data_IF_305470932496
#
_entry.id   IF_305470932496
#
_cell.length_a   1.000
_cell.length_b   1.000
_cell.length_c   1.000
_cell.angle_alpha   90.00
_cell.angle_beta   90.00
_cell.angle_gamma   90.00
#
_symmetry.space_group_name_H-M   'P 1'
#
loop_
_entity.id
_entity.type
_entity.pdbx_description
1 polymer ?
#
# COMPACT_ATOMS: atom_id res chain seq x y z
N UNK A 1 -4.34 13.50 17.60
CA UNK A 1 -4.53 11.66 18.19
C UNK A 1 -3.55 10.92 18.75
N UNK A 2 -3.31 10.29 19.48
CA UNK A 2 -2.55 9.70 20.67
C UNK A 2 -2.42 8.64 20.26
N UNK A 3 -1.92 7.56 19.21
CA UNK A 3 -2.44 6.10 19.25
C UNK A 3 -1.72 5.06 20.52
N UNK A 4 -1.67 4.24 20.67
CA UNK A 4 -1.31 3.20 21.61
C UNK A 4 -0.06 2.72 21.47
N UNK A 5 0.85 2.68 20.07
CA UNK A 5 2.26 2.87 20.03
C UNK A 5 2.96 4.21 20.23
N UNK A 6 2.20 5.29 20.94
CA UNK A 6 2.78 6.58 21.21
C UNK A 6 2.60 7.37 19.51
N UNK A 7 2.71 6.88 18.55
CA UNK A 7 2.06 8.13 17.48
C UNK A 7 1.58 8.98 17.35
N UNK A 8 1.46 9.84 17.09
CA UNK A 8 0.40 11.44 16.80
C UNK A 8 0.22 11.76 15.42
N UNK A 9 -0.75 11.79 15.27
CA UNK A 9 -1.34 12.23 14.01
C UNK A 9 -2.26 14.26 14.18
N UNK A 10 -1.81 14.74 13.52
CA UNK A 10 -2.19 15.98 13.56
C UNK A 10 -3.30 16.34 12.41
N UNK A 11 -3.88 17.70 12.47
CA UNK A 11 -4.30 18.00 11.34
C UNK A 11 -5.74 17.50 10.91
N UNK A 12 -6.23 16.40 11.87
CA UNK A 12 -7.48 16.11 11.55
C UNK A 12 -8.66 16.94 11.69
N UNK A 13 -10.08 17.14 11.04
CA UNK A 13 -10.97 17.80 11.11
C UNK A 13 -11.91 16.74 12.28
N UNK A 14 -13.16 16.78 11.67
CA UNK A 14 -14.54 16.41 12.61
C UNK A 14 -14.21 15.08 13.68
N UNK A 15 -13.44 14.17 12.50
CA UNK A 15 -13.13 12.89 12.42
C UNK A 15 -12.29 12.64 13.49
N UNK A 16 -11.08 13.34 13.58
CA UNK A 16 -10.34 12.90 15.74
C UNK A 16 -11.01 12.38 16.21
N UNK A 17 -12.51 12.72 16.85
CA UNK A 17 -13.40 12.12 17.77
C UNK A 17 -13.54 10.97 17.47
N UNK A 18 -13.82 10.49 16.41
CA UNK A 18 -13.80 8.78 16.41
C UNK A 18 -12.51 8.33 16.73
N UNK A 19 -11.61 8.77 16.03
CA UNK A 19 -10.18 7.88 16.30
C UNK A 19 -10.23 7.70 17.77
N UNK A 20 -10.35 8.84 18.61
CA UNK A 20 -9.73 8.69 20.11
C UNK A 20 -10.27 7.22 21.05
N UNK A 21 -11.53 6.64 19.91
CA UNK A 21 -11.94 5.47 20.45
C UNK A 21 -11.39 4.32 19.66
N UNK A 22 -11.37 4.53 18.52
CA UNK A 22 -11.42 3.84 17.13
C UNK A 22 -9.54 3.62 16.56
N UNK A 23 -8.79 3.77 17.69
CA UNK A 23 -7.52 3.96 17.58
C UNK A 23 -6.94 2.22 18.11
N UNK A 24 -7.86 1.39 18.49
CA UNK A 24 -7.89 0.15 19.30
C UNK A 24 -6.98 0.60 21.02
N UNK A 25 -6.53 -0.49 21.36
CA UNK A 25 -6.05 -0.42 23.16
C UNK A 25 -4.39 -0.62 23.01
N UNK A 26 -3.64 -1.49 21.75
CA UNK A 26 -2.28 -1.70 21.87
C UNK A 26 -1.88 -1.38 20.47
N UNK A 27 -0.90 -2.02 20.59
CA UNK A 27 0.87 -1.45 19.25
C UNK A 27 1.11 -2.97 19.43
N UNK A 28 1.90 -2.96 18.15
CA UNK A 28 3.25 -3.88 17.92
C UNK A 28 3.87 -3.50 19.44
N UNK A 29 4.27 -2.35 19.52
CA UNK A 29 4.91 -2.11 20.75
C UNK A 29 4.56 -2.60 22.02
N UNK A 30 3.92 -2.84 22.19
CA UNK A 30 3.14 -3.71 23.54
C UNK A 30 3.41 -5.17 23.43
N UNK A 31 3.41 -5.69 22.05
CA UNK A 31 4.07 -7.20 21.75
C UNK A 31 5.46 -7.31 22.31
N UNK A 32 6.16 -6.21 21.24
CA UNK A 32 7.71 -6.04 21.44
C UNK A 32 8.49 -5.82 22.95
N UNK A 33 7.82 -5.20 23.80
CA UNK A 33 8.06 -5.06 24.95
C UNK A 33 7.70 -6.54 25.93
N UNK A 34 6.35 -6.97 25.93
CA UNK A 34 6.24 -8.54 26.26
C UNK A 34 7.54 -9.31 25.90
N UNK A 35 7.94 -9.54 24.87
CA UNK A 35 8.96 -10.64 24.56
C UNK A 35 10.13 -10.18 24.97
N UNK A 36 10.55 -9.24 25.04
CA UNK A 36 11.76 -8.50 25.38
C UNK A 36 11.80 -8.69 27.20
N UNK A 37 10.77 -8.18 27.82
CA UNK A 37 10.86 -8.68 29.02
C UNK A 37 10.56 -9.97 29.59
N UNK A 38 9.65 -10.95 29.31
CA UNK A 38 9.73 -12.95 29.07
C UNK A 38 10.91 -13.26 28.60
N UNK A 39 11.84 -12.40 27.62
CA UNK A 39 13.34 -12.90 27.40
C UNK A 39 13.66 -14.26 27.30
N UNK A 40 12.68 -14.72 26.28
CA UNK A 40 12.43 -16.16 25.76
C UNK A 40 14.25 -16.27 24.98
N UNK A 41 14.35 -17.94 24.54
CA UNK A 41 15.90 -18.31 24.49
C UNK A 41 15.80 -18.15 22.81
N UNK A 42 15.00 -18.39 22.21
CA UNK A 42 14.42 -17.72 21.08
C UNK A 42 13.10 -17.51 20.70
N UNK A 43 12.67 -17.60 19.16
CA UNK A 43 10.88 -17.21 18.79
C UNK A 43 9.99 -18.45 19.23
N UNK A 44 10.84 -19.74 19.28
CA UNK A 44 9.74 -20.85 19.60
C UNK A 44 10.05 -21.54 20.68
N UNK A 45 10.49 -20.88 21.78
CA UNK A 45 10.47 -20.80 22.79
C UNK A 45 9.66 -21.23 23.97
N UNK A 46 8.56 -21.56 24.37
CA UNK A 46 7.46 -20.92 25.46
C UNK A 46 7.46 -20.00 26.66
N UNK A 47 7.43 -19.05 26.81
CA UNK A 47 7.42 -18.26 28.45
C UNK A 47 6.10 -18.22 28.75
N UNK A 48 6.27 -18.36 30.37
CA UNK A 48 5.23 -18.06 31.35
C UNK A 48 5.08 -16.66 31.16
N UNK A 49 6.20 -15.70 30.87
CA UNK A 49 5.77 -13.90 30.79
C UNK A 49 5.65 -13.59 29.38
N UNK A 50 4.54 -14.55 28.19
CA UNK A 50 4.02 -14.34 27.42
C UNK A 50 2.60 -14.70 27.48
N UNK A 51 2.14 -13.56 26.62
CA UNK A 51 0.51 -14.31 26.81
C UNK A 51 -0.41 -13.11 25.81
N UNK A 52 -1.10 -13.24 25.32
CA UNK A 52 -1.95 -12.71 24.03
C UNK A 52 -1.77 -10.94 24.66
N UNK A 53 -1.62 -10.11 24.03
CA UNK A 53 -1.89 -8.65 23.35
C UNK A 53 -2.81 -8.57 22.68
N UNK A 54 -3.95 -7.83 23.04
CA UNK A 54 -5.18 -7.73 22.74
C UNK A 54 -5.69 -6.18 21.92
N UNK A 55 -5.56 -5.83 20.92
CA UNK A 55 -5.52 -4.55 20.17
C UNK A 55 -7.05 -3.72 20.59
N UNK A 56 -7.93 -4.94 21.01
CA UNK A 56 -9.52 -4.19 21.25
C UNK A 56 -10.12 -4.29 20.15
N UNK A 57 -11.43 -4.53 20.29
CA UNK A 57 -12.49 -4.35 18.85
C UNK A 57 -12.43 -2.71 18.11
N UNK A 58 -12.84 -2.78 17.10
CA UNK A 58 -13.03 -1.23 15.85
C UNK A 58 -11.74 -0.57 15.68
N UNK A 59 -10.58 -1.05 15.68
CA UNK A 59 -9.72 -0.50 15.68
C UNK A 59 -9.51 0.30 14.10
N UNK A 60 -10.34 0.90 13.27
CA UNK A 60 -10.36 0.97 12.49
C UNK A 60 -9.26 2.49 12.29
N UNK A 61 -9.15 3.36 13.03
CA UNK A 61 -8.14 4.44 13.05
C UNK A 61 -6.87 3.92 12.94
N UNK A 62 -6.47 3.04 14.07
CA UNK A 62 -5.41 2.03 13.60
C UNK A 62 -4.98 1.38 12.17
N UNK A 63 -6.05 0.85 11.50
CA UNK A 63 -6.00 -0.39 10.57
C UNK A 63 -6.07 1.34 9.10
N UNK A 64 -6.32 2.66 9.56
CA UNK A 64 -6.99 3.71 7.78
C UNK A 64 -5.19 4.04 7.81
N UNK A 65 -4.82 4.44 9.62
CA UNK A 65 -3.17 5.38 9.67
C UNK A 65 -2.09 3.70 9.10
N UNK A 66 -2.28 2.74 9.23
CA UNK A 66 -1.44 1.95 9.34
C UNK A 66 0.07 1.87 9.82
N UNK A 67 0.89 2.11 8.79
CA UNK A 67 2.46 2.61 9.02
C UNK A 67 2.71 4.26 10.04
N UNK A 68 1.58 4.80 10.02
CA UNK A 68 1.99 6.05 11.10
C UNK A 68 0.76 5.82 11.89
N UNK A 69 0.30 5.08 12.75
CA UNK A 69 -0.14 4.62 13.67
C UNK A 69 0.36 3.52 14.19
N UNK A 70 0.96 2.71 13.73
CA UNK A 70 2.00 1.47 14.46
C UNK A 70 1.12 0.22 14.67
N UNK A 71 -0.09 0.52 14.33
CA UNK A 71 -1.21 -0.68 15.20
C UNK A 71 -1.19 -2.20 15.71
N UNK A 72 -1.01 -2.49 14.14
CA UNK A 72 -0.67 -3.80 13.69
C UNK A 72 1.20 -4.17 14.33
N UNK A 73 1.33 -5.62 14.30
CA UNK A 73 2.21 -5.95 14.32
C UNK A 73 3.56 -6.10 13.23
N UNK A 74 3.85 -5.05 12.99
CA UNK A 74 5.08 -4.87 11.98
C UNK A 74 6.13 -5.00 12.20
N UNK A 75 7.08 -6.36 10.95
CA UNK A 75 8.25 -6.86 11.38
C UNK A 75 9.45 -5.84 10.89
N UNK A 76 10.04 -6.26 11.83
CA UNK A 76 11.29 -4.93 11.80
C UNK A 76 12.21 -5.34 10.17
N UNK A 77 12.05 -6.11 9.71
CA UNK A 77 13.28 -6.26 8.04
C UNK A 77 11.48 -5.97 6.78
N UNK A 78 10.75 -5.63 7.25
CA UNK A 78 9.38 -5.48 6.40
C UNK A 78 8.95 -4.22 6.48
N UNK A 79 8.32 -3.17 5.28
CA UNK A 79 7.94 -2.23 5.06
C UNK A 79 6.29 -2.03 5.11
N UNK A 80 6.19 -1.61 5.55
CA UNK A 80 4.31 -1.14 5.72
C UNK A 80 3.94 -0.02 4.68
N UNK A 81 2.69 -0.21 4.11
CA UNK A 81 1.57 0.72 3.77
C UNK A 81 1.50 1.69 5.13
N UNK A 82 1.56 3.25 4.37
CA UNK A 82 1.27 3.90 5.56
C UNK A 82 -0.46 4.52 5.23
N UNK A 83 -0.81 5.68 5.95
CA UNK A 83 -2.23 5.92 5.58
C UNK A 83 -2.78 5.72 4.58
N UNK A 84 -3.66 5.22 4.36
CA UNK A 84 -4.83 5.06 2.98
C UNK A 84 -5.47 6.24 2.74
N UNK A 85 -5.39 6.42 1.23
CA UNK A 85 -5.90 7.60 0.71
C UNK A 85 -7.06 7.24 -0.34
N UNK A 86 -8.28 7.74 0.27
CA UNK A 86 -9.26 7.64 -0.91
C UNK A 86 -9.36 8.80 -1.48
N UNK A 87 -10.46 9.04 -2.36
CA UNK A 87 -11.07 10.16 -3.12
C UNK A 87 -11.57 11.19 -2.43
N UNK A 88 -10.93 12.43 -2.78
CA UNK A 88 -10.73 13.94 -1.53
C UNK A 88 -12.24 13.81 -0.84
N UNK A 89 -13.33 13.36 -1.61
CA UNK A 89 -14.43 13.43 -0.65
C UNK A 89 -15.19 12.43 0.11
N UNK A 90 -14.72 11.03 0.36
CA UNK A 90 -15.00 9.73 0.25
C UNK A 90 -13.16 9.46 1.48
N UNK A 91 -12.37 10.22 2.43
CA UNK A 91 -10.78 10.29 2.99
C UNK A 91 -11.32 10.34 4.35
N UNK A 92 -12.34 10.91 4.98
CA UNK A 92 -12.61 10.52 6.28
C UNK A 92 -13.75 10.12 6.87
N UNK A 93 -13.62 9.28 7.97
CA UNK A 93 -14.72 8.57 8.65
C UNK A 93 -16.11 8.55 8.76
N UNK A 94 -16.57 10.16 8.91
CA UNK A 94 -17.70 10.83 8.95
C UNK A 94 -18.10 11.31 7.16
N UNK A 95 -17.29 10.64 6.03
CA UNK A 95 -18.04 10.91 4.94
C UNK A 95 -18.27 9.28 4.96
N UNK A 96 -18.00 8.22 4.82
CA UNK A 96 -18.36 6.81 4.92
C UNK A 96 -19.56 6.53 5.76
N UNK A 97 -19.50 6.92 7.10
CA UNK A 97 -20.28 6.57 8.42
C UNK A 97 -21.17 7.45 8.78
N UNK A 98 -22.51 7.35 9.17
CA UNK A 98 -22.98 8.29 9.78
C UNK A 98 -22.61 8.60 11.39
N UNK A 99 -22.56 9.96 11.57
CA UNK A 99 -21.57 10.28 13.18
C UNK A 99 -22.45 9.92 14.29
N UNK A 100 -23.85 9.70 14.21
CA UNK A 100 -24.58 9.41 15.10
C UNK A 100 -25.31 8.05 15.68
N UNK A 101 -24.84 7.29 14.18
CA UNK A 101 -25.32 5.96 13.87
C UNK A 101 -24.21 4.81 14.20
N UNK A 102 -23.24 5.13 13.50
CA UNK A 102 -22.02 4.62 12.89
C UNK A 102 -22.29 3.73 11.79
N UNK A 103 -23.01 3.88 11.34
CA UNK A 103 -23.80 2.66 9.71
C UNK A 103 -22.74 3.02 8.47
N UNK A 104 -22.44 2.56 7.87
CA UNK A 104 -22.27 3.10 6.39
C UNK A 104 -22.71 3.48 5.64
N UNK A 105 -22.79 4.37 4.84
CA UNK A 105 -23.49 5.05 4.12
C UNK A 105 -23.03 4.43 2.56
N UNK A 106 -23.72 3.00 2.85
CA UNK A 106 -23.17 2.35 1.13
C UNK A 106 -23.66 2.46 0.08
N UNK A 107 -24.80 3.28 0.26
CA UNK A 107 -25.61 4.12 -1.26
C UNK A 107 -24.50 5.33 -1.35
N UNK A 108 -23.89 5.75 -0.94
CA UNK A 108 -22.71 6.83 -1.41
C UNK A 108 -21.25 5.89 -1.92
N UNK A 109 -20.66 4.67 -1.66
CA UNK A 109 -20.26 4.08 -1.92
C UNK A 109 -20.54 3.68 -3.77
N UNK A 110 -22.21 3.40 -3.68
CA UNK A 110 -22.51 3.31 -5.32
C UNK A 110 -22.46 3.86 -6.19
N UNK A 111 -22.35 4.91 -6.03
CA UNK A 111 -21.79 6.18 -6.92
C UNK A 111 -20.85 5.99 -8.01
N UNK A 112 -19.81 5.65 -6.73
CA UNK A 112 -18.47 5.14 -7.91
C UNK A 112 -18.45 3.82 -8.18
N UNK A 113 -18.73 2.67 -6.76
CA UNK A 113 -18.52 0.85 -7.51
C UNK A 113 -19.53 0.49 -7.64
N UNK A 114 -19.97 0.58 -8.86
CA UNK A 114 -20.71 -0.11 -10.18
C UNK A 114 -21.23 -1.41 -8.90
N UNK A 115 -22.40 -1.31 -9.09
CA UNK A 115 -23.13 -3.08 -8.75
C UNK A 115 -23.03 -2.78 -7.16
N UNK A 116 -22.55 -2.07 -6.24
CA UNK A 116 -23.02 -1.27 -4.80
C UNK A 116 -24.62 -1.56 -4.47
N UNK A 117 -25.38 -2.73 -3.95
CA UNK A 117 -26.78 -2.45 -3.76
C UNK A 117 -27.12 -2.55 -2.03
N UNK A 118 -25.82 -3.22 -1.23
CA UNK A 118 -26.12 -2.95 0.34
C UNK A 118 -24.58 -3.15 0.83
N UNK A 119 -24.34 -3.55 1.93
CA UNK A 119 -22.85 -3.36 2.65
C UNK A 119 -22.11 -4.49 1.96
N UNK A 120 -22.75 -5.96 1.80
CA UNK A 120 -22.57 -7.18 1.77
C UNK A 120 -21.83 -7.23 0.21
N UNK A 121 -22.45 -6.71 -0.71
CA UNK A 121 -22.14 -6.49 -2.42
C UNK A 121 -21.05 -5.48 -2.37
N UNK A 122 -20.57 -4.35 -0.91
CA UNK A 122 -19.36 -3.90 -0.96
C UNK A 122 -17.94 -4.91 -0.60
N UNK A 123 -18.03 -6.13 0.03
CA UNK A 123 -16.97 -6.47 0.05
C UNK A 123 -16.84 -7.53 -1.30
N UNK A 124 -17.42 -7.17 -2.83
CA UNK A 124 -17.03 -7.84 -4.19
C UNK A 124 -16.12 -5.91 -4.74
N UNK A 125 -16.00 -5.03 -3.54
CA UNK A 125 -15.11 -3.93 -4.40
C UNK A 125 -14.04 -4.62 -4.38
N UNK A 126 -13.07 -3.43 -5.36
CA UNK A 126 -11.66 -3.97 -5.51
C UNK A 126 -11.26 -2.80 -6.27
N UNK A 127 -9.45 -2.51 -5.69
CA UNK A 127 -9.11 -1.09 -6.30
C UNK A 127 -8.55 -2.21 -7.83
N UNK A 128 -8.75 -1.14 -8.67
CA UNK A 128 -8.54 -1.72 -10.58
C UNK A 128 -6.81 -2.40 -10.71
N UNK A 129 -5.97 -1.50 -9.80
CA UNK A 129 -4.62 -1.70 -9.54
C UNK A 129 -4.55 -2.92 -9.07
N UNK A 130 -5.28 -3.93 -8.16
CA UNK A 130 -5.05 -5.25 -7.28
C UNK A 130 -6.02 -6.31 -8.04
N UNK A 131 -6.35 -5.97 -9.25
CA UNK A 131 -7.02 -6.92 -10.27
C UNK A 131 -6.17 -8.29 -10.83
N UNK A 132 -4.88 -7.81 -10.90
CA UNK A 132 -4.00 -9.24 -12.03
C UNK A 132 -3.26 -9.51 -10.39
N UNK A 133 -3.65 -9.08 -8.84
CA UNK A 133 -3.06 -9.79 -8.18
C UNK A 133 -4.57 -11.04 -7.36
N UNK A 134 -3.42 -11.76 -6.77
CA UNK A 134 -4.22 -13.13 -6.10
C UNK A 134 -3.06 -12.97 -5.01
N UNK A 135 -3.84 -12.45 -3.91
CA UNK A 135 -2.74 -12.33 -2.30
C UNK A 135 -3.05 -13.71 -1.84
N UNK A 136 -4.02 -13.59 -1.88
CA UNK A 136 -4.09 -15.05 -0.77
C UNK A 136 -4.15 -16.57 -1.78
N UNK A 137 -3.72 -16.49 -3.17
CA UNK A 137 -2.88 -17.43 -3.87
C UNK A 137 -4.01 -18.60 -4.23
N UNK A 138 -5.14 -18.15 -4.23
CA UNK A 138 -6.29 -19.40 -4.94
C UNK A 138 -6.55 -19.87 -5.87
N UNK A 139 -5.80 -18.59 -6.53
CA UNK A 139 -6.35 -18.75 -8.06
C UNK A 139 -7.64 -17.82 -8.90
N UNK A 140 -8.45 -16.69 -8.00
CA UNK A 140 -9.74 -16.38 -7.91
C UNK A 140 -9.11 -15.04 -7.84
N UNK A 141 -8.98 -14.02 -9.05
CA UNK A 141 -8.20 -12.54 -9.27
C UNK A 141 -9.54 -11.57 -9.49
N UNK A 142 -11.18 -12.28 -9.42
CA UNK A 142 -12.41 -11.79 -10.05
C UNK A 142 -13.06 -11.30 -8.71
N UNK A 143 -12.58 -12.33 -7.26
CA UNK A 143 -13.31 -11.65 -6.37
C UNK A 143 -12.94 -10.48 -5.74
N UNK A 144 -13.64 -9.69 -5.03
CA UNK A 144 -13.12 -8.69 -4.17
C UNK A 144 -12.41 -8.67 -3.51
N UNK A 145 -11.35 -7.50 -2.97
CA UNK A 145 -10.72 -7.67 -1.61
C UNK A 145 -10.70 -8.12 -0.46
N UNK A 146 -11.77 -8.19 0.06
CA UNK A 146 -12.30 -8.61 1.38
C UNK A 146 -12.20 -9.84 1.31
N UNK A 147 -12.38 -10.60 0.42
CA UNK A 147 -12.44 -12.13 0.12
C UNK A 147 -11.01 -12.81 0.17
N UNK A 148 -9.81 -12.02 -0.41
CA UNK A 148 -8.34 -11.74 -0.54
C UNK A 148 -7.74 -11.99 1.22
N UNK A 149 -8.08 -10.88 1.89
CA UNK A 149 -7.93 -10.52 3.69
C UNK A 149 -8.37 -12.20 3.89
N UNK A 150 -9.84 -12.68 3.67
CA UNK A 150 -10.37 -13.56 4.19
C UNK A 150 -9.48 -15.13 4.26
N UNK A 151 -8.84 -15.01 3.01
CA UNK A 151 -8.16 -16.32 2.11
C UNK A 151 -7.02 -16.29 3.09
N UNK A 152 -6.09 -15.14 3.29
CA UNK A 152 -4.74 -14.91 3.92
C UNK A 152 -4.98 -15.21 5.14
N UNK A 153 -6.43 -15.02 5.85
CA UNK A 153 -6.84 -14.77 7.45
C UNK A 153 -7.22 -16.29 7.87
N UNK A 154 -7.70 -17.07 7.05
CA UNK A 154 -7.45 -18.47 7.01
C UNK A 154 -6.56 -19.17 6.61
N UNK A 155 -5.11 -19.17 5.97
CA UNK A 155 -4.11 -19.38 5.64
C UNK A 155 -3.34 -19.27 7.04
N UNK A 156 -3.47 -18.07 7.79
CA UNK A 156 -2.98 -17.43 9.13
C UNK A 156 -3.14 -18.80 10.40
N UNK A 157 -4.85 -18.40 10.11
CA UNK A 157 -5.25 -19.47 11.33
C UNK A 157 -4.37 -20.93 11.07
N UNK A 158 -4.75 -21.19 9.86
CA UNK A 158 -4.22 -22.61 9.65
C UNK A 158 -2.53 -23.29 10.33
N UNK A 159 -1.82 -22.35 9.90
CA UNK A 159 -0.60 -21.82 10.32
C UNK A 159 -0.67 -21.62 11.98
N UNK A 160 -1.01 -20.89 12.22
CA UNK A 160 -1.34 -20.62 14.01
C UNK A 160 -2.10 -22.08 14.49
N UNK A 161 -2.67 -22.52 14.35
CA UNK A 161 -2.80 -24.04 14.75
C UNK A 161 -2.36 -25.19 14.71
N UNK A 162 -1.68 -25.29 13.88
CA UNK A 162 -0.83 -26.43 13.14
C UNK A 162 0.76 -26.24 13.67
N UNK A 163 1.05 -24.44 14.48
CA UNK A 163 2.33 -24.35 15.10
C UNK A 163 2.35 -24.58 16.18
N UNK A 164 0.65 -24.18 17.29
CA UNK A 164 0.49 -24.58 17.88
C UNK A 164 0.61 -26.40 18.79
N UNK A 165 -0.11 -26.88 17.99
CA UNK A 165 0.10 -28.36 17.91
C UNK A 165 1.61 -29.06 17.56
N UNK A 166 2.50 -28.40 16.75
CA UNK A 166 3.57 -28.79 16.65
C UNK A 166 5.07 -28.57 17.89
N UNK A 167 4.59 -27.38 18.25
CA UNK A 167 5.79 -26.62 19.13
C UNK A 167 5.45 -26.12 20.87
N UNK A 168 3.80 -26.35 21.03
CA UNK A 168 3.02 -26.10 22.65
C UNK A 168 2.05 -26.87 22.61
N UNK A 169 0.80 -25.83 22.35
CA UNK A 169 -0.58 -26.87 22.64
C UNK A 169 -1.15 -26.40 21.78
N UNK A 170 -1.73 -27.58 21.23
CA UNK A 170 -3.18 -27.30 19.95
C UNK A 170 -3.87 -25.85 20.68
N UNK A 171 -4.67 -24.60 19.78
CA UNK A 171 -4.83 -23.55 20.10
C UNK A 171 -6.08 -24.03 18.78
N UNK A 172 -7.36 -22.89 19.52
CA UNK A 172 -8.74 -22.62 18.91
C UNK A 172 -8.93 -20.89 19.55
N UNK A 173 -9.30 -20.63 18.19
CA UNK A 173 -10.12 -18.71 18.30
C UNK A 173 -11.36 -18.61 18.82
N UNK A 174 -11.69 -18.41 19.87
CA UNK A 174 -13.32 -18.09 20.25
C UNK A 174 -13.62 -16.52 19.60
N UNK A 175 -14.64 -16.19 20.06
CA UNK A 175 -15.38 -15.31 20.37
C UNK A 175 -15.52 -14.26 21.63
N UNK A 176 -14.99 -14.86 22.52
CA UNK A 176 -15.66 -14.04 24.06
C UNK A 176 -13.88 -14.16 24.39
N UNK A 177 -13.93 -12.64 25.00
CA UNK A 177 -12.25 -12.57 25.39
C UNK A 177 -11.90 -13.98 26.49
N UNK A 178 -10.84 -14.61 26.32
CA UNK A 178 -9.56 -13.94 26.12
C UNK A 178 -9.13 -14.78 24.45
N UNK A 179 -10.24 -14.79 23.71
CA UNK A 179 -10.17 -15.14 22.35
C UNK A 179 -9.42 -16.42 22.44
N UNK A 180 -8.35 -16.49 22.55
CA UNK A 180 -7.41 -18.04 22.60
C UNK A 180 -7.38 -18.97 23.44
N UNK A 181 -8.34 -20.15 23.46
CA UNK A 181 -8.32 -21.51 24.11
C UNK A 181 -7.45 -22.74 23.78
N UNK A 182 -7.34 -23.74 24.47
CA UNK A 182 -7.02 -24.34 24.31
C UNK A 182 -7.49 -25.62 23.75
N UNK A 183 -7.22 -26.16 22.30
CA UNK A 183 -8.05 -26.66 21.38
C UNK A 183 -7.89 -28.42 21.87
N UNK A 184 -9.40 -28.59 22.78
CA UNK A 184 -8.80 -29.98 23.71
C UNK A 184 -9.34 -31.20 23.12
N UNK A 185 -10.45 -30.83 22.17
CA UNK A 185 -10.59 -32.16 21.21
C UNK A 185 -9.51 -32.43 19.91
N UNK A 186 -9.04 -31.28 19.21
CA UNK A 186 -8.37 -31.28 18.48
C UNK A 186 -9.15 -31.56 17.29
N UNK A 187 -10.29 -30.46 17.10
CA UNK A 187 -11.43 -30.28 16.15
C UNK A 187 -10.94 -29.41 15.12
N UNK A 188 -10.13 -27.79 15.89
CA UNK A 188 -9.74 -26.69 15.52
C UNK A 188 -10.56 -25.87 15.49
N UNK A 189 -11.59 -26.31 15.89
CA UNK A 189 -13.08 -25.16 16.69
C UNK A 189 -12.93 -24.70 17.52
N UNK A 190 -13.51 -24.07 18.04
CA UNK A 190 -13.65 -23.48 19.66
C UNK A 190 -15.25 -23.50 19.81
N UNK A 191 -15.45 -24.33 20.71
CA UNK A 191 -16.63 -24.51 20.79
C UNK A 191 -17.12 -24.18 22.12
N UNK A 192 -18.10 -24.36 22.19
CA UNK A 192 -18.50 -24.05 24.06
C UNK A 192 -18.40 -24.19 24.92
N UNK A 193 -17.76 -25.62 25.16
CA UNK A 193 -17.09 -26.37 26.25
C UNK A 193 -15.76 -26.00 26.27
N UNK A 194 -15.00 -25.41 25.29
CA UNK A 194 -13.17 -24.80 25.09
C UNK A 194 -13.20 -23.21 25.74
N UNK A 195 -15.01 -22.53 25.32
CA UNK A 195 -14.23 -20.87 25.27
C UNK A 195 -14.72 -20.37 26.56
N UNK A 196 -13.92 -21.36 27.87
CA UNK A 196 -14.21 -20.96 28.97
C UNK A 196 -13.10 -19.93 29.82
N UNK A 197 -12.78 -19.31 30.72
CA UNK A 197 -11.57 -18.69 31.29
C UNK A 197 -10.55 -19.57 31.66
N UNK A 198 -10.88 -20.92 32.19
CA UNK A 198 -9.92 -21.97 32.87
C UNK A 198 -9.48 -22.85 31.87
N UNK A 199 -9.76 -22.66 30.63
CA UNK A 199 -9.44 -23.25 29.80
C UNK A 199 -8.99 -22.00 28.72
N UNK A 200 -7.78 -20.96 28.65
CA UNK A 200 -7.43 -20.08 28.30
C UNK A 200 -6.02 -20.67 27.56
N UNK A 201 -5.53 -20.25 26.62
CA UNK A 201 -4.34 -20.65 25.78
C UNK A 201 -3.24 -19.56 26.88
N UNK A 202 -2.27 -20.51 27.42
CA UNK A 202 -0.96 -20.01 27.86
C UNK A 202 0.37 -20.59 27.64
N UNK A 203 0.38 -21.35 26.63
CA UNK A 203 1.53 -21.80 25.63
C UNK A 203 1.72 -20.61 24.81
N UNK A 204 2.41 -19.29 24.85
CA UNK A 204 3.01 -18.43 24.07
C UNK A 204 4.29 -18.25 23.54
N UNK A 205 4.59 -18.10 22.68
CA UNK A 205 6.12 -18.22 21.91
C UNK A 205 6.01 -16.82 21.61
N UNK A 206 7.79 -15.94 20.98
CA UNK A 206 7.32 -14.60 20.31
C UNK A 206 6.91 -15.21 19.59
N UNK A 207 7.14 -16.21 18.57
CA UNK A 207 6.89 -16.35 16.99
C UNK A 207 4.86 -16.13 17.04
N UNK A 208 4.32 -16.75 18.18
CA UNK A 208 2.74 -17.43 18.15
C UNK A 208 2.29 -15.65 18.33
N UNK A 209 2.63 -15.04 19.54
CA UNK A 209 2.07 -13.55 20.13
C UNK A 209 2.01 -12.73 19.06
N UNK A 210 3.21 -12.45 18.08
CA UNK A 210 3.13 -12.12 16.57
C UNK A 210 1.51 -11.99 15.60
N UNK A 211 1.74 -13.47 15.19
CA UNK A 211 0.97 -13.79 14.01
C UNK A 211 -0.47 -13.71 15.08
N UNK A 212 -0.96 -14.10 16.49
CA UNK A 212 -1.80 -14.24 17.17
C UNK A 212 -2.76 -12.20 17.14
N UNK A 213 -1.39 -11.85 17.32
CA UNK A 213 -2.19 -10.07 17.40
C UNK A 213 -2.55 -9.53 16.05
N UNK A 214 -1.96 -9.70 14.79
CA UNK A 214 -2.14 -9.43 13.91
C UNK A 214 -3.19 -10.51 13.23
N UNK A 215 -3.56 -11.37 13.25
CA UNK A 215 -4.74 -12.02 13.00
C UNK A 215 -6.17 -11.57 14.16
N UNK A 216 -5.85 -10.87 15.29
CA UNK A 216 -6.71 -10.81 15.79
C UNK A 216 -7.16 -9.01 15.43
N UNK A 217 -6.14 -8.19 15.19
CA UNK A 217 -6.21 -7.18 14.07
C UNK A 217 -6.92 -7.50 13.03
N UNK A 218 -6.95 -8.09 12.12
CA UNK A 218 -7.61 -8.22 10.80
C UNK A 218 -9.05 -9.09 11.22
N UNK A 219 -9.22 -10.01 12.47
CA UNK A 219 -10.91 -10.26 12.88
C UNK A 219 -11.31 -8.80 13.07
N UNK A 220 -10.94 -8.47 14.17
CA UNK A 220 -11.74 -7.31 14.94
C UNK A 220 -12.36 -5.50 14.16
N UNK A 221 -11.29 -5.59 12.97
CA UNK A 221 -11.99 -4.40 12.01
C UNK A 221 -12.76 -5.02 11.01
N UNK A 222 -13.88 -4.96 11.04
CA UNK A 222 -15.12 -5.98 9.66
C UNK A 222 -14.71 -4.43 8.52
N UNK A 223 -13.94 -3.69 8.60
CA UNK A 223 -13.76 -2.79 7.40
C UNK A 223 -12.62 -2.71 7.10
N UNK A 224 -12.02 -3.69 7.52
CA UNK A 224 -10.49 -3.39 6.87
C UNK A 224 -9.73 -3.06 5.42
N UNK A 225 -10.90 -4.15 4.89
CA UNK A 225 -10.65 -4.45 3.27
C UNK A 225 -10.91 -2.75 2.89
N UNK A 226 -11.65 -1.87 3.19
CA UNK A 226 -11.82 -0.39 3.13
C UNK A 226 -11.11 0.61 3.63
N UNK A 227 -10.96 0.53 4.96
CA UNK A 227 -9.90 1.19 5.79
C UNK A 227 -8.34 1.33 5.18
N UNK A 228 -7.91 -0.17 4.64
CA UNK A 228 -6.59 0.05 4.50
C UNK A 228 -6.46 -1.71 4.18
N UNK A 229 -6.51 -2.13 3.44
CA UNK A 229 -6.80 -3.42 2.88
C UNK A 229 -5.47 -3.99 2.21
N UNK A 230 -4.67 -2.94 1.99
CA UNK A 230 -2.79 -3.54 1.68
C UNK A 230 -1.97 -3.72 2.97
N UNK A 231 -2.51 -2.78 3.80
CA UNK A 231 -1.72 -3.03 5.05
C UNK A 231 -1.86 -4.31 5.86
N UNK A 232 -3.68 -4.22 6.02
CA UNK A 232 -3.86 -5.86 6.34
C UNK A 232 -3.42 -6.76 5.61
N UNK A 233 -3.09 -6.87 4.44
CA UNK A 233 -2.70 -7.44 3.55
C UNK A 233 -1.14 -8.24 4.01
N UNK A 234 -0.50 -6.97 3.97
CA UNK A 234 1.11 -7.39 4.23
C UNK A 234 1.17 -7.98 6.19
N UNK A 235 0.48 -7.30 6.85
CA UNK A 235 0.16 -8.03 8.03
C UNK A 235 -0.07 -9.68 8.09
N UNK A 236 -1.25 -9.77 7.35
CA UNK A 236 -1.50 -11.12 7.38
C UNK A 236 -0.47 -12.05 6.77
N UNK A 237 0.34 -11.80 5.49
CA UNK A 237 1.57 -12.21 4.52
C UNK A 237 2.36 -12.48 5.87
N UNK A 238 2.96 -11.53 6.30
CA UNK A 238 4.57 -11.45 6.78
C UNK A 238 3.83 -11.93 8.23
N UNK A 239 2.87 -12.57 8.75
CA UNK A 239 2.86 -13.49 9.68
C UNK A 239 2.88 -14.95 9.64
N UNK A 240 1.75 -14.85 8.33
CA UNK A 240 2.08 -16.37 7.84
C UNK A 240 3.57 -16.39 7.57
N UNK A 241 4.71 -16.03 6.88
CA UNK A 241 5.70 -16.38 6.12
C UNK A 241 6.68 -16.00 7.85
N UNK A 242 6.45 -15.74 8.94
CA UNK A 242 7.12 -15.78 9.97
C UNK A 242 6.54 -17.10 10.87
N UNK A 243 5.42 -17.71 11.17
CA UNK A 243 5.01 -18.70 11.73
C UNK A 243 5.31 -19.95 10.59
N UNK A 244 5.51 -19.70 9.50
CA UNK A 244 5.60 -21.22 9.05
C UNK A 244 7.56 -21.72 9.36
N UNK A 245 8.11 -20.50 9.42
CA UNK A 245 9.86 -20.55 9.56
C UNK A 245 9.51 -21.48 11.32
N UNK A 246 8.79 -21.31 11.82
CA UNK A 246 8.67 -22.66 13.22
C UNK A 246 7.69 -23.88 13.13
N UNK A 247 7.56 -24.06 11.58
CA UNK A 247 6.92 -25.39 11.18
C UNK A 247 7.52 -26.77 11.11
N UNK A 248 7.23 -27.52 11.33
CA UNK A 248 8.19 -29.00 10.84
C UNK A 248 8.02 -28.77 9.65
N UNK A 249 6.75 -28.84 9.16
CA UNK A 249 6.89 -28.61 7.19
C UNK A 249 6.07 -27.61 6.87
N UNK A 250 6.57 -26.40 6.41
CA UNK A 250 5.96 -25.56 5.82
C UNK A 250 5.07 -25.26 5.11
N UNK A 251 3.94 -24.44 4.87
CA UNK A 251 2.90 -24.23 4.20
C UNK A 251 3.34 -24.14 2.83
N UNK A 252 3.27 -23.97 1.50
CA UNK A 252 3.19 -23.55 0.31
C UNK A 252 2.61 -21.86 0.18
N UNK A 253 3.63 -20.65 0.11
CA UNK A 253 3.28 -19.51 0.28
C UNK A 253 3.87 -18.97 -1.57
N UNK A 254 4.31 -19.91 -2.37
CA UNK A 254 4.76 -19.38 -3.47
C UNK A 254 3.85 -18.81 -4.41
N UNK A 255 2.84 -19.01 -4.43
CA UNK A 255 1.76 -18.26 -5.13
C UNK A 255 1.06 -16.87 -3.84
N UNK A 256 1.73 -16.83 -2.69
CA UNK A 256 0.82 -15.40 -2.10
C UNK A 256 2.06 -14.01 -2.65
N UNK A 257 0.93 -13.22 -2.92
CA UNK A 257 1.22 -11.78 -3.16
C UNK A 257 1.23 -10.83 -1.86
N UNK A 258 2.29 -9.75 -1.25
CA UNK A 258 2.14 -9.53 -0.52
C UNK A 258 1.98 -7.53 -1.10
N UNK A 259 2.13 -7.34 -2.10
CA UNK A 259 2.39 -5.77 -2.87
C UNK A 259 1.59 -5.56 -4.26
N UNK A 260 1.15 -4.40 -4.31
CA UNK A 260 0.17 -4.16 -5.40
C UNK A 260 1.17 -3.61 -6.15
N UNK A 261 1.25 -3.48 -7.63
CA UNK A 261 2.49 -3.24 -8.77
C UNK A 261 2.00 -1.35 -8.66
N UNK A 262 3.62 -1.43 -8.99
CA UNK A 262 3.67 0.26 -9.33
C UNK A 262 3.72 1.72 -8.61
N UNK A 263 2.42 2.67 -9.29
CA UNK A 263 2.59 3.87 -8.16
C UNK A 263 1.02 3.59 -7.42
N UNK A 264 0.86 1.86 -7.61
CA UNK A 264 0.11 1.73 -5.95
C UNK A 264 0.70 0.96 -5.24
N UNK A 265 2.10 0.67 -4.79
CA UNK A 265 2.92 0.02 -4.21
C UNK A 265 3.66 0.68 -3.29
N UNK A 266 2.24 1.00 -1.83
CA UNK A 266 2.80 2.20 -0.92
C UNK A 266 4.23 1.22 -0.15
N UNK A 267 4.25 0.13 0.46
CA UNK A 267 5.34 -0.51 0.76
C UNK A 267 6.86 -0.03 0.05
N UNK A 268 6.95 -0.24 -1.51
CA UNK A 268 8.07 -0.18 -2.30
C UNK A 268 9.01 0.89 -2.01
N UNK A 269 9.80 0.69 -2.35
CA UNK A 269 11.49 1.28 -1.75
C UNK A 269 11.15 2.90 -2.40
N UNK A 270 10.25 3.02 -3.49
CA UNK A 270 10.10 4.75 -3.99
C UNK A 270 9.36 5.39 -2.96
N UNK A 271 8.37 5.00 -2.43
CA UNK A 271 7.86 5.67 -1.30
C UNK A 271 8.38 5.63 0.22
N UNK A 272 9.50 5.13 0.30
CA UNK A 272 9.57 4.51 1.92
C UNK A 272 10.89 5.91 2.39
N UNK A 273 11.21 6.78 1.64
CA UNK A 273 12.56 7.52 1.91
C UNK A 273 12.04 8.49 2.73
N UNK A 274 10.78 8.55 3.46
CA UNK A 274 10.16 10.10 4.01
C UNK A 274 9.81 8.60 5.46
N UNK A 275 10.14 7.93 5.35
CA UNK A 275 9.51 6.53 6.64
C UNK A 275 9.68 7.29 8.40
N UNK A 276 11.13 8.09 8.25
CA UNK A 276 11.74 8.93 9.57
C UNK A 276 10.88 10.44 9.49
N UNK A 277 10.17 10.89 8.68
CA UNK A 277 9.78 12.31 8.25
C UNK A 277 8.66 12.19 7.87
N UNK A 278 7.18 12.93 8.77
CA UNK A 278 6.11 12.52 9.03
C UNK A 278 5.36 13.83 7.51
N UNK A 279 6.72 14.16 6.51
CA UNK A 279 6.50 15.11 5.28
C UNK A 279 7.10 14.95 4.03
N UNK A 280 6.44 14.84 3.29
CA UNK A 280 7.62 14.84 1.68
C UNK A 280 8.27 16.63 1.70
N UNK A 281 8.78 17.06 1.78
CA UNK A 281 10.14 17.99 1.61
C UNK A 281 9.61 18.50 0.29
N UNK A 282 8.60 19.86 -0.45
CA UNK A 282 8.82 20.45 -1.42
C UNK A 282 9.56 20.04 -3.32
N UNK A 283 10.99 19.59 -2.51
CA UNK A 283 11.89 19.20 -4.10
C UNK A 283 11.25 18.01 -4.15
N UNK A 284 10.72 16.91 -3.66
CA UNK A 284 10.13 15.83 -3.95
C UNK A 284 8.49 15.36 -4.52
N UNK A 285 7.87 16.03 -3.69
CA UNK A 285 6.42 16.55 -3.23
C UNK A 285 5.94 16.19 -4.78
N UNK A 286 6.05 16.62 -5.85
CA UNK A 286 5.98 16.62 -7.12
C UNK A 286 5.16 15.24 -7.45
N UNK A 287 6.45 14.49 -7.30
CA UNK A 287 6.28 12.53 -7.74
C UNK A 287 5.78 11.67 -6.42
N UNK A 288 5.82 12.32 -5.21
CA UNK A 288 6.21 11.39 -4.38
C UNK A 288 5.12 11.77 -2.88
N UNK A 289 4.12 12.22 -3.45
CA UNK A 289 3.40 12.94 -2.17
C UNK A 289 1.80 12.43 -2.76
N UNK A 290 1.31 11.73 -3.83
CA UNK A 290 0.29 11.55 -4.39
C UNK A 290 0.10 12.98 -5.02
N UNK A 291 -1.74 13.14 -5.11
CA UNK A 291 -2.38 14.29 -5.86
C UNK A 291 -2.11 15.60 -4.97
N UNK A 292 -1.37 15.68 -3.60
CA UNK A 292 -1.46 17.13 -3.21
C UNK A 292 -0.20 17.78 -3.69
N UNK A 293 0.72 16.73 -3.74
CA UNK A 293 2.19 17.54 -4.54
C UNK A 293 2.14 17.68 -5.92
N UNK A 294 1.62 16.73 -6.38
CA UNK A 294 1.35 16.52 -7.96
C UNK A 294 0.93 17.95 -8.86
N UNK A 295 -0.09 17.80 -7.81
CA UNK A 295 -1.40 18.97 -8.78
C UNK A 295 -1.12 20.07 -8.53
N UNK A 296 -0.44 20.00 -7.22
CA UNK A 296 0.59 21.97 -6.89
C UNK A 296 1.58 21.97 -7.94
N UNK A 297 2.24 21.32 -8.19
CA UNK A 297 3.35 21.37 -8.91
C UNK A 297 3.01 21.33 -10.58
N UNK A 298 2.07 20.63 -11.12
CA UNK A 298 1.63 21.15 -12.39
C UNK A 298 1.21 22.59 -12.42
N UNK A 299 0.02 23.34 -11.76
CA UNK A 299 -0.38 24.33 -11.61
C UNK A 299 0.49 25.45 -11.12
N UNK A 300 1.38 25.19 -10.40
CA UNK A 300 2.71 26.54 -9.92
C UNK A 300 3.89 26.41 -10.51
N UNK A 301 4.71 25.51 -10.81
CA UNK A 301 6.34 24.87 -11.36
C UNK A 301 7.07 24.52 -10.15
N UNK A 302 6.67 24.75 -9.05
CA UNK A 302 7.18 24.19 -7.58
C UNK A 302 6.73 23.41 -7.12
N UNK A 303 7.19 22.83 -6.07
CA UNK A 303 6.62 21.98 -5.22
C UNK A 303 6.28 22.60 -4.31
N UNK A 304 5.56 22.24 -3.20
CA UNK A 304 5.29 22.77 -1.64
C UNK A 304 5.65 21.11 -0.39
N UNK A 305 5.65 21.65 0.61
CA UNK A 305 6.33 20.27 1.60
C UNK A 305 4.56 20.14 1.65
N UNK A 306 4.26 18.53 1.75
CA UNK A 306 3.30 17.64 1.90
C UNK A 306 3.64 17.32 3.46
N UNK A 307 2.40 17.21 4.18
CA UNK A 307 2.73 17.25 5.92
C UNK A 307 1.96 15.55 5.97
N UNK A 308 2.61 14.57 4.87
CA UNK A 308 1.86 13.10 5.07
C UNK A 308 2.98 12.33 4.28
N UNK A 309 3.44 11.46 4.99
CA UNK A 309 4.31 10.47 4.90
C UNK A 309 4.21 9.75 3.19
N UNK A 310 4.89 9.69 2.42
CA UNK A 310 4.53 8.96 0.71
C UNK A 310 3.82 7.49 1.17
N UNK A 311 2.90 7.69 -0.37
CA UNK A 311 2.05 6.23 0.03
C UNK A 311 1.75 5.70 -1.11
N UNK A 312 2.59 6.35 -2.74
CA UNK A 312 2.16 5.71 -3.69
C UNK A 312 1.01 6.59 -3.86
N UNK A 313 0.61 6.46 -5.49
CA UNK A 313 -0.57 7.94 -6.06
C UNK A 313 -1.86 7.39 -5.52
N UNK A 314 -2.59 8.41 -5.47
CA UNK A 314 -3.83 8.51 -5.35
C UNK A 314 -4.51 8.40 -6.28
N UNK A 315 -5.80 8.04 -6.47
CA UNK A 315 -6.73 8.07 -8.01
C UNK A 315 -6.83 9.63 -7.91
N UNK A 316 -6.91 10.37 -7.47
CA UNK A 316 -7.21 12.11 -8.00
C UNK A 316 -5.70 12.49 -7.98
N UNK A 317 -4.58 11.99 -8.04
CA UNK A 317 -3.36 12.43 -8.69
C UNK A 317 -3.68 12.10 -10.66
N UNK A 318 -4.03 11.37 -10.98
CA UNK A 318 -4.51 11.24 -12.36
C UNK A 318 -5.88 11.28 -13.00
N UNK A 319 -6.95 11.52 -11.90
CA UNK A 319 -8.38 12.04 -12.37
C UNK A 319 -9.03 12.80 -11.83
N UNK A 320 -9.61 13.55 -12.28
CA UNK A 320 -10.65 14.81 -11.78
C UNK A 320 -11.74 14.75 -11.29
N UNK A 321 -12.83 13.34 -11.72
CA UNK A 321 -13.91 13.06 -11.85
C UNK A 321 -14.03 11.82 -11.03
N UNK A 322 -14.80 11.54 -10.56
CA UNK A 322 -15.23 10.40 -9.72
C UNK A 322 -17.04 10.04 -9.84
N UNK A 323 -17.55 10.92 -10.63
CA UNK A 323 -19.13 10.23 -10.68
C UNK A 323 -19.19 8.66 -11.82
N UNK A 324 -19.99 9.31 -12.51
CA UNK A 324 -20.34 8.30 -13.55
C UNK A 324 -19.26 7.69 -14.48
N UNK A 325 -18.52 8.90 -13.89
CA UNK A 325 -17.00 9.06 -15.23
C UNK A 325 -15.80 9.15 -14.40
N UNK A 326 -14.81 8.54 -15.14
CA UNK A 326 -13.66 8.30 -14.40
C UNK A 326 -12.49 9.38 -15.37
N UNK A 327 -12.98 10.47 -15.08
CA UNK A 327 -11.97 11.54 -16.19
C UNK A 327 -10.82 11.54 -15.89
N UNK A 328 -9.59 11.69 -17.01
CA UNK A 328 -8.53 12.01 -16.77
C UNK A 328 -8.04 13.22 -16.84
N UNK A 329 -7.36 13.31 -15.59
CA UNK A 329 -6.77 14.99 -15.61
C UNK A 329 -5.50 15.21 -16.73
N UNK A 330 -5.93 16.60 -17.02
CA UNK A 330 -5.00 17.09 -18.47
C UNK A 330 -3.87 17.88 -17.89
N UNK A 331 -2.88 17.47 -17.73
CA UNK A 331 -2.28 18.92 -17.08
C UNK A 331 -2.17 20.03 -18.52
N UNK A 332 -2.18 21.28 -18.91
CA UNK A 332 -1.77 22.48 -19.67
C UNK A 332 -0.66 22.20 -20.50
N UNK A 333 0.26 22.20 -19.53
CA UNK A 333 1.75 21.91 -19.53
C UNK A 333 1.94 20.93 -18.95
N UNK A 334 3.47 20.81 -19.36
CA UNK A 334 5.01 20.40 -18.90
C UNK A 334 5.70 20.74 -18.56
N UNK A 335 6.44 20.50 -17.23
CA UNK A 335 7.19 21.69 -16.62
C UNK A 335 8.90 20.85 -16.99
N UNK A 336 9.48 21.31 -18.20
CA UNK A 336 10.79 20.96 -18.57
C UNK A 336 11.88 21.28 -17.50
N UNK A 337 13.18 20.30 -17.65
CA UNK A 337 14.28 20.08 -16.41
C UNK A 337 14.97 21.77 -16.55
N UNK A 338 14.99 22.39 -17.48
CA UNK A 338 15.53 23.75 -17.78
C UNK A 338 14.51 25.02 -17.31
N UNK A 339 13.36 24.69 -16.51
CA UNK A 339 12.25 25.75 -16.28
C UNK A 339 11.37 25.97 -17.35
N UNK A 340 11.69 25.79 -18.65
CA UNK A 340 10.67 26.39 -19.60
C UNK A 340 9.38 25.52 -20.06
N UNK A 341 8.20 25.27 -20.70
CA UNK A 341 7.30 24.53 -20.73
C UNK A 341 7.07 24.40 -22.08
N UNK A 342 6.12 23.13 -22.18
CA UNK A 342 5.78 22.64 -23.45
C UNK A 342 4.35 22.25 -23.47
N UNK A 343 3.68 21.77 -24.12
CA UNK A 343 2.24 20.75 -24.02
C UNK A 343 2.83 19.35 -25.22
N UNK A 344 2.44 18.28 -24.72
CA UNK A 344 3.03 17.05 -25.03
C UNK A 344 1.36 16.53 -25.41
N UNK A 345 1.38 15.76 -26.22
CA UNK A 345 0.09 15.22 -27.01
C UNK A 345 -0.82 14.07 -26.03
N UNK A 346 -2.15 14.62 -26.57
CA UNK A 346 -3.37 13.94 -25.34
C UNK A 346 -2.08 13.84 -24.04
N UNK A 347 -2.22 12.62 -23.27
CA UNK A 347 -2.38 12.48 -21.87
C UNK A 347 -0.99 12.28 -21.32
N UNK A 348 0.24 12.59 -21.97
CA UNK A 348 1.48 12.42 -22.35
C UNK A 348 2.11 13.77 -20.77
N UNK A 349 1.38 14.39 -20.95
CA UNK A 349 1.80 15.62 -20.06
C UNK A 349 1.53 15.21 -18.57
N UNK A 350 0.54 14.69 -18.48
CA UNK A 350 0.08 13.94 -16.94
C UNK A 350 1.41 13.24 -16.41
N UNK A 351 1.96 12.02 -17.07
CA UNK A 351 3.26 11.54 -17.20
C UNK A 351 4.30 11.82 -16.88
N UNK A 352 4.71 12.31 -17.99
CA UNK A 352 5.82 13.60 -18.48
C UNK A 352 6.07 14.64 -17.08
N UNK A 353 5.19 14.63 -16.30
CA UNK A 353 5.08 15.84 -15.54
C UNK A 353 5.41 14.56 -14.20
N UNK A 354 6.00 13.80 -14.12
CA UNK A 354 6.86 13.14 -13.14
C UNK A 354 8.38 12.93 -13.99
N UNK A 355 7.85 11.69 -15.20
CA UNK A 355 8.97 11.40 -16.01
C UNK A 355 9.77 12.07 -16.74
N UNK A 356 9.68 13.46 -16.73
CA UNK A 356 10.82 13.56 -17.47
C UNK A 356 12.42 14.29 -17.28
N UNK A 357 12.24 14.21 -15.93
CA UNK A 357 13.73 14.35 -15.00
C UNK A 357 13.32 15.98 -14.77
N UNK A 358 14.62 15.87 -13.74
CA UNK A 358 14.88 16.95 -12.66
C UNK A 358 15.74 17.84 -13.07
N UNK A 359 17.01 17.50 -14.07
CA UNK A 359 18.52 18.31 -14.06
C UNK A 359 18.10 17.53 -16.02
N UNK A 360 19.11 18.54 -16.65
CA UNK A 360 18.77 18.80 -18.21
C UNK A 360 20.48 19.22 -18.28
N UNK A 361 21.07 19.14 -19.41
CA UNK A 361 22.11 20.12 -20.48
C UNK A 361 22.33 21.46 -19.63
N UNK A 362 20.77 22.30 -19.75
CA UNK A 362 21.25 23.74 -18.78
C UNK A 362 21.43 23.41 -17.44
N UNK A 363 21.11 22.40 -16.50
CA UNK A 363 21.44 22.48 -15.41
C UNK A 363 22.66 22.30 -15.29
N UNK A 364 23.51 21.84 -16.08
CA UNK A 364 24.79 20.78 -16.03
C UNK A 364 26.21 22.32 -16.54
N UNK A 365 25.34 22.78 -17.73
CA UNK A 365 25.95 24.44 -17.84
C UNK A 365 25.88 25.35 -17.13
N UNK A 366 24.49 25.66 -16.17
CA UNK A 366 24.63 26.46 -15.40
C UNK A 366 25.57 26.21 -13.92
N UNK A 367 25.83 24.80 -13.63
CA UNK A 367 26.23 24.54 -12.49
C UNK A 367 28.08 24.84 -13.13
N UNK A 368 28.49 24.32 -14.10
CA UNK A 368 29.94 24.85 -15.12
C UNK A 368 30.01 26.51 -14.78
N UNK A 369 29.02 27.44 -15.56
CA UNK A 369 29.30 28.49 -15.76
C UNK A 369 29.48 29.64 -14.07
N UNK A 370 28.46 29.09 -13.53
CA UNK A 370 28.26 29.17 -12.03
C UNK A 370 30.43 29.22 -11.31
N UNK A 371 31.17 28.35 -11.65
CA UNK A 371 32.62 28.07 -11.11
C UNK A 371 31.78 27.41 -9.51
N UNK A 372 33.43 26.92 -8.82
CA UNK A 372 33.49 26.36 -8.06
C UNK A 372 33.40 24.83 -7.81
N UNK A 373 33.54 24.30 -6.89
CA UNK A 373 33.80 22.29 -7.09
C UNK A 373 32.63 22.21 -7.68
N UNK A 374 32.75 21.33 -8.38
CA UNK A 374 31.11 20.52 -9.77
C UNK A 374 30.96 19.24 -8.57
N UNK A 375 30.23 19.13 -8.72
CA UNK A 375 29.41 18.00 -8.14
C UNK A 375 28.37 17.27 -8.95
N UNK A 376 28.48 15.83 -8.74
CA UNK A 376 27.54 15.23 -9.83
C UNK A 376 25.84 15.85 -9.72
N UNK A 377 25.30 15.33 -10.46
CA UNK A 377 24.08 16.23 -11.20
C UNK A 377 22.96 15.15 -11.48
N UNK A 378 22.08 14.46 -10.69
CA UNK A 378 21.28 13.28 -11.05
C UNK A 378 20.35 13.98 -12.20
N UNK A 379 19.47 13.30 -13.55
CA UNK A 379 18.59 13.38 -13.52
C UNK A 379 17.43 13.17 -12.90
N UNK A 380 18.11 12.42 -11.96
CA UNK A 380 16.28 11.47 -11.34
C UNK A 380 15.91 10.25 -12.11
N UNK A 381 15.51 9.12 -11.56
CA UNK A 381 15.22 7.77 -11.43
C UNK A 381 13.83 7.65 -12.96
N UNK A 382 13.82 6.88 -13.71
CA UNK A 382 12.74 6.66 -14.40
C UNK A 382 12.46 8.15 -15.18
N UNK A 383 13.39 8.69 -15.89
CA UNK A 383 13.26 9.72 -17.04
C UNK A 383 12.59 9.30 -18.07
N UNK A 384 11.56 8.49 -17.79
CA UNK A 384 11.28 8.16 -19.52
C UNK A 384 10.92 9.09 -20.37
N UNK A 385 10.02 9.72 -20.23
CA UNK A 385 9.28 10.87 -20.61
C UNK A 385 10.48 11.64 -21.29
N UNK A 386 11.44 12.11 -20.79
CA UNK A 386 12.81 12.82 -20.51
C UNK A 386 13.25 12.20 -22.28
N UNK A 387 13.77 10.90 -22.05
CA UNK A 387 14.25 9.73 -22.65
C UNK A 387 13.42 10.13 -24.42
N UNK A 388 11.93 10.08 -23.79
CA UNK A 388 11.15 9.86 -25.47
C UNK A 388 11.11 10.82 -26.09
N UNK A 389 11.45 12.22 -25.29
CA UNK A 389 11.07 13.51 -26.26
C UNK A 389 12.50 13.99 -26.42
N UNK A 390 13.47 13.30 -26.23
CA UNK A 390 15.15 14.01 -26.55
C UNK A 390 15.28 15.00 -26.88
N UNK A 391 15.75 15.75 -27.34
CA UNK A 391 16.39 17.18 -27.64
C UNK A 391 15.19 18.58 -27.43
N UNK A 392 13.81 17.73 -27.02
CA UNK A 392 12.79 18.62 -26.39
C UNK A 392 13.33 18.73 -24.90
N UNK A 393 13.58 17.48 -24.19
CA UNK A 393 13.89 17.49 -22.70
C UNK A 393 15.54 17.62 -22.58
N UNK A 394 16.01 17.21 -23.28
CA UNK A 394 17.91 17.69 -23.31
C UNK A 394 18.33 16.78 -21.80
N UNK A 395 17.26 16.15 -21.65
CA UNK A 395 17.83 15.12 -20.21
C UNK A 395 19.66 14.71 -20.14
N UNK A 396 19.79 14.37 -20.95
CA UNK A 396 21.56 13.79 -21.03
C UNK A 396 21.97 15.37 -21.71
N UNK A 397 23.23 15.39 -21.58
CA UNK A 397 23.93 16.20 -21.60
C UNK A 397 24.35 16.14 -23.51
N UNK A 398 24.03 17.37 -23.90
CA UNK A 398 23.84 17.27 -25.49
C UNK A 398 25.58 18.19 -25.78
N UNK A 399 26.64 18.05 -26.53
CA UNK A 399 27.56 18.78 -27.07
C UNK A 399 27.62 19.03 -27.61
N UNK A 400 28.41 20.14 -27.43
CA UNK A 400 28.33 21.57 -28.82
C UNK A 400 28.61 21.15 -30.36
N UNK A 401 27.98 21.43 -31.23
CA UNK A 401 28.06 21.17 -32.65
C UNK A 401 27.99 19.48 -32.78
N UNK A 402 26.79 19.05 -31.96
CA UNK A 402 26.31 17.74 -32.58
C UNK A 402 24.75 18.09 -32.57
N UNK A 403 24.07 17.36 -33.19
CA UNK A 403 23.02 16.97 -33.44
C UNK A 403 22.18 15.58 -32.73
N UNK A 404 21.12 15.95 -32.11
CA UNK A 404 20.60 14.52 -31.32
C UNK A 404 19.13 14.39 -31.93
N UNK A 405 18.71 13.15 -31.58
CA UNK A 405 17.43 12.71 -31.94
C UNK A 405 16.37 13.55 -31.19
N UNK A 406 15.07 13.86 -32.03
CA UNK A 406 14.13 14.68 -30.96
C UNK A 406 13.35 13.39 -30.63
N UNK A 407 11.67 13.85 -30.41
CA UNK A 407 10.92 12.97 -29.79
C UNK A 407 10.54 11.69 -30.56
N UNK A 408 10.53 10.56 -29.79
CA UNK A 408 10.33 8.60 -30.61
C UNK A 408 9.05 9.40 -31.64
N UNK A 409 9.65 8.08 -32.62
CA UNK A 409 8.39 8.12 -33.92
C UNK A 409 8.90 6.78 -33.99
N UNK A 410 6.73 6.31 -33.44
CA UNK A 410 7.19 4.91 -33.45
C UNK A 410 5.69 4.92 -34.37
N UNK A 411 5.82 3.60 -34.88
CA UNK A 411 4.50 3.41 -36.08
C UNK A 411 3.07 2.49 -35.33
N UNK A 412 3.40 2.12 -33.78
CA UNK A 412 2.68 2.15 -32.84
C UNK A 412 1.87 2.62 -32.07
N UNK A 413 2.34 3.60 -32.47
CA UNK A 413 2.13 4.70 -31.14
C UNK A 413 3.10 5.84 -30.25
N UNK A 414 3.57 6.72 -29.80
CA UNK A 414 4.28 7.13 -29.41
C UNK A 414 3.81 7.99 -28.02
N UNK A 415 2.70 7.72 -27.34
CA UNK A 415 2.09 8.64 -26.52
C UNK A 415 2.57 7.17 -25.17
N UNK A 416 2.41 7.75 -23.97
CA UNK A 416 3.12 6.94 -22.49
C UNK A 416 1.72 6.02 -22.69
N UNK A 417 0.56 6.35 -22.82
CA UNK A 417 -0.26 5.39 -22.76
C UNK A 417 -0.68 4.55 -23.79
N UNK A 418 0.21 4.35 -24.74
CA UNK A 418 0.27 3.59 -25.89
C UNK A 418 0.87 2.48 -25.45
N UNK A 419 2.00 2.72 -25.07
CA UNK A 419 2.68 1.45 -24.47
C UNK A 419 2.45 0.91 -23.33
N UNK A 420 2.02 1.98 -21.96
CA UNK A 420 1.54 1.52 -21.03
C UNK A 420 0.33 1.76 -20.89
N UNK A 421 -0.40 1.20 -21.58
CA UNK A 421 -2.01 1.39 -21.48
C UNK A 421 -2.86 1.06 -20.15
N UNK A 422 -3.39 1.82 -19.36
CA UNK A 422 -3.75 1.50 -18.29
C UNK A 422 -4.98 0.31 -18.03
N UNK A 423 -5.98 0.62 -18.57
CA UNK A 423 -7.45 -0.02 -18.84
C UNK A 423 -6.88 -1.62 -19.14
N UNK A 424 -6.34 -1.90 -20.41
CA UNK A 424 -5.94 -3.41 -20.44
C UNK A 424 -5.04 -3.84 -19.56
N UNK A 425 -4.20 -3.10 -19.05
CA UNK A 425 -3.06 -3.82 -17.96
C UNK A 425 -3.88 -3.74 -16.10
N UNK A 426 -5.04 -2.74 -16.65
CA UNK A 426 -5.51 -2.81 -14.95
C UNK A 426 -4.75 -1.76 -14.17
N UNK A 427 -4.08 -0.81 -14.76
CA UNK A 427 -3.39 -0.09 -13.69
C UNK A 427 -2.03 -0.37 -13.30
N UNK A 428 -1.36 -1.31 -13.56
CA UNK A 428 0.33 -1.79 -13.75
C UNK A 428 0.85 -0.94 -14.23
N UNK A 429 0.82 -0.47 -15.45
CA UNK A 429 1.22 0.19 -16.74
C UNK A 429 2.85 -0.59 -17.00
N UNK A 430 2.90 -1.92 -16.83
CA UNK A 430 3.42 -2.63 -17.21
C UNK A 430 3.19 -3.27 -18.45
N UNK A 431 4.72 -2.95 -19.37
CA UNK A 431 4.11 -3.14 -21.45
C UNK A 431 3.64 -4.58 -21.34
N UNK A 432 4.29 -5.46 -20.54
CA UNK A 432 4.31 -6.89 -20.32
C UNK A 432 3.00 -7.30 -20.41
N UNK A 433 2.26 -6.94 -19.56
CA UNK A 433 0.91 -7.03 -19.05
C UNK A 433 -0.22 -6.86 -20.83
N UNK A 434 0.60 -6.02 -21.54
CA UNK A 434 -0.51 -6.02 -23.30
C UNK A 434 0.31 -6.27 -23.98
N UNK A 435 1.61 -6.71 -23.75
CA UNK A 435 2.73 -7.26 -25.09
C UNK A 435 1.32 -7.81 -26.42
N UNK A 436 0.68 -8.91 -26.20
CA UNK A 436 0.44 -10.08 -26.96
C UNK A 436 -0.70 -8.97 -27.80
N UNK A 437 -1.73 -8.11 -26.96
CA UNK A 437 -3.03 -7.61 -27.23
C UNK A 437 -1.95 -6.41 -28.38
N UNK A 438 -0.60 -5.91 -28.06
CA UNK A 438 -0.18 -4.72 -28.72
C UNK A 438 0.91 -4.37 -29.05
N UNK A 439 1.91 -5.35 -28.85
CA UNK A 439 3.60 -5.28 -29.27
C UNK A 439 3.69 -6.70 -30.36
N UNK A 440 3.20 -8.03 -30.02
CA UNK A 440 3.51 -9.32 -30.59
C UNK A 440 3.59 -9.16 -31.71
N UNK A 441 2.13 -8.12 -32.60
CA UNK A 441 2.31 -8.33 -33.97
C UNK A 441 3.56 -7.77 -34.67
N UNK A 442 3.96 -6.44 -34.35
CA UNK A 442 5.26 -6.05 -35.08
C UNK A 442 6.77 -6.38 -34.34
N UNK A 443 6.73 -6.91 -33.29
CA UNK A 443 7.73 -7.72 -32.72
C UNK A 443 7.80 -9.07 -32.01
N UNK A 444 7.23 -9.95 -32.50
CA UNK A 444 6.91 -11.31 -32.34
C UNK A 444 8.44 -12.37 -32.62
N UNK A 445 9.12 -11.75 -33.23
CA UNK A 445 10.37 -12.12 -33.34
C UNK A 445 11.31 -11.71 -31.77
N UNK A 446 11.21 -10.89 -31.07
CA UNK A 446 11.84 -10.87 -29.53
C UNK A 446 10.98 -11.52 -28.65
N UNK A 447 11.41 -12.19 -27.92
CA UNK A 447 11.02 -12.09 -26.30
C UNK A 447 10.44 -11.21 -25.99
N UNK A 448 9.19 -11.80 -24.60
CA UNK A 448 8.39 -11.12 -24.08
C UNK A 448 9.20 -9.55 -23.12
N UNK A 449 9.27 -9.02 -22.39
CA UNK A 449 10.59 -8.32 -21.86
C UNK A 449 10.06 -9.10 -20.89
N UNK A 450 10.83 -9.25 -19.70
CA UNK A 450 10.19 -9.46 -18.07
C UNK A 450 10.84 -7.66 -17.58
#
# INVERSE_FOLDING_TARGET
VTFPSGATVDGLGVEARCMVCHQGRSSGLEVDQQIMDAAPANDDTPSEGLGFTNIHYYPAAATLFAGQAHGGYEYANETYDTRFRHVPAFDKCNECHDSHTTRVRWDACATCHQGTTDLTTAFNIRQIASRNQDYDGDGDRSEGIYYEIQGLADKLFLAIRRYGSENNAAVCYGTAYPYWFNDTDGDGLCNSDETKFANSYARWTPRLVKAAYNYQMAKVDPGNFAHNAKYTIQLLHDSIVDINGGLVVPLDTSKLVREDPGHFNGAGEPARHWDADDEVQSSCSRCHSGSPGYRFFVEYGVGETVPETDNGLDCATCHENFGDTYDVFMPAKTWLPDGTTTTLPGNDSLCANCHIGRASKATVDAALAAGGKLRFINIHYLAAAGTSEGTLAKIGYEYDGKTYAGRLVHGGGVQCLTCHDAVQSNHTFHVTDVWDQRCENCHGDGEKPE
#
